data_IF_038406009014
#
_entry.id   IF_038406009014
#
_cell.length_a   1.000
_cell.length_b   1.000
_cell.length_c   1.000
_cell.angle_alpha   90.00
_cell.angle_beta   90.00
_cell.angle_gamma   90.00
#
_symmetry.space_group_name_H-M   'P 1'
#
loop_
_entity.id
_entity.type
_entity.pdbx_description
1 polymer ?
#
# COMPACT_ATOMS: atom_id res chain seq x y z
N UNK A 1 -33.26 -11.71 -21.47
CA UNK A 1 -32.61 -12.31 -22.43
C UNK A 1 -32.75 -13.21 -23.39
N UNK A 2 -31.56 -13.05 -24.63
CA UNK A 2 -31.72 -14.20 -25.51
C UNK A 2 -30.33 -15.02 -25.56
N UNK A 3 -30.74 -16.13 -25.81
CA UNK A 3 -29.93 -17.17 -26.63
C UNK A 3 -29.94 -17.16 -27.81
N UNK A 4 -28.27 -16.92 -28.41
CA UNK A 4 -28.18 -17.19 -30.27
C UNK A 4 -27.87 -18.53 -30.21
N UNK A 5 -28.32 -19.53 -30.71
CA UNK A 5 -27.41 -20.43 -31.65
C UNK A 5 -27.71 -21.05 -32.85
N UNK A 6 -26.74 -20.56 -34.18
CA UNK A 6 -26.61 -20.87 -35.27
C UNK A 6 -26.81 -22.30 -35.43
N UNK A 7 -27.66 -22.47 -36.27
CA UNK A 7 -27.66 -23.95 -37.05
C UNK A 7 -26.74 -23.40 -38.51
N UNK A 8 -25.46 -24.83 -38.50
CA UNK A 8 -25.04 -24.49 -39.88
C UNK A 8 -26.33 -25.21 -41.07
N UNK A 9 -26.16 -23.90 -41.66
CA UNK A 9 -26.75 -24.46 -43.16
C UNK A 9 -25.49 -24.31 -43.80
N UNK A 10 -25.17 -25.41 -44.05
CA UNK A 10 -24.07 -25.86 -45.71
C UNK A 10 -24.71 -25.12 -46.58
N UNK A 11 -24.44 -24.28 -47.83
CA UNK A 11 -25.19 -23.25 -48.84
C UNK A 11 -25.57 -21.70 -48.31
N UNK A 12 -25.04 -21.18 -48.83
CA UNK A 12 -25.25 -20.01 -49.38
C UNK A 12 -26.70 -19.16 -49.16
N UNK A 13 -26.38 -17.93 -48.58
CA UNK A 13 -27.60 -17.07 -48.71
C UNK A 13 -28.76 -16.94 -48.33
N UNK A 14 -28.84 -17.73 -47.16
CA UNK A 14 -30.50 -17.90 -46.39
C UNK A 14 -30.24 -17.86 -45.03
N UNK A 15 -31.48 -17.16 -44.10
CA UNK A 15 -31.53 -16.69 -42.86
C UNK A 15 -31.13 -17.29 -41.79
N UNK A 16 -29.87 -17.18 -40.86
CA UNK A 16 -29.42 -17.89 -40.03
C UNK A 16 -30.90 -17.77 -39.30
N UNK A 17 -31.72 -18.98 -38.48
CA UNK A 17 -32.74 -19.02 -37.97
C UNK A 17 -32.14 -18.68 -36.46
N UNK A 18 -32.59 -17.37 -36.50
CA UNK A 18 -32.44 -17.05 -35.24
C UNK A 18 -33.50 -17.29 -33.81
N UNK A 19 -33.32 -18.34 -33.28
CA UNK A 19 -34.19 -18.80 -32.37
C UNK A 19 -34.33 -17.69 -30.97
N UNK A 20 -34.71 -16.49 -30.86
CA UNK A 20 -35.02 -16.02 -29.76
C UNK A 20 -35.95 -16.23 -29.00
N UNK A 21 -34.57 -17.00 -27.62
CA UNK A 21 -35.53 -17.63 -26.11
C UNK A 21 -35.49 -16.40 -25.63
N UNK A 22 -36.64 -16.03 -25.33
CA UNK A 22 -36.56 -14.70 -23.57
C UNK A 22 -37.08 -15.49 -22.44
N UNK A 23 -35.60 -15.50 -21.81
CA UNK A 23 -35.63 -16.43 -20.33
C UNK A 23 -35.40 -15.24 -19.12
N UNK A 24 -35.49 -15.46 -18.31
CA UNK A 24 -34.98 -14.78 -16.69
C UNK A 24 -34.18 -14.98 -16.59
N UNK A 25 -32.81 -14.54 -15.99
CA UNK A 25 -31.73 -14.37 -15.22
C UNK A 25 -31.64 -15.16 -14.27
N UNK A 26 -32.38 -15.77 -13.51
CA UNK A 26 -32.23 -17.49 -12.82
C UNK A 26 -32.07 -18.19 -13.81
N UNK A 27 -32.70 -19.14 -15.20
CA UNK A 27 -32.52 -19.50 -15.66
C UNK A 27 -31.33 -19.88 -16.37
N UNK A 28 -30.75 -18.80 -16.88
CA UNK A 28 -29.80 -18.10 -17.63
C UNK A 28 -28.54 -18.30 -17.06
N UNK A 29 -28.48 -18.32 -15.86
CA UNK A 29 -27.55 -18.41 -14.97
C UNK A 29 -27.21 -19.93 -14.64
N UNK A 30 -28.11 -20.93 -14.20
CA UNK A 30 -28.48 -22.18 -13.99
C UNK A 30 -27.93 -22.60 -15.45
N UNK A 31 -28.33 -22.21 -16.91
CA UNK A 31 -27.65 -22.35 -18.11
C UNK A 31 -25.91 -22.06 -18.19
N UNK A 32 -25.84 -21.22 -17.26
CA UNK A 32 -24.45 -21.22 -17.95
C UNK A 32 -23.23 -21.85 -16.17
N UNK A 33 -24.13 -22.50 -15.89
CA UNK A 33 -23.86 -23.18 -14.45
C UNK A 33 -23.57 -24.86 -15.01
N UNK A 34 -25.41 -25.19 -15.35
CA UNK A 34 -24.94 -26.46 -16.55
C UNK A 34 -23.96 -26.66 -17.26
N UNK A 35 -23.93 -25.83 -18.09
CA UNK A 35 -22.93 -25.82 -19.09
C UNK A 35 -21.37 -25.88 -18.79
N UNK A 36 -21.18 -25.41 -17.57
CA UNK A 36 -19.53 -25.29 -16.78
C UNK A 36 -19.66 -26.40 -15.86
N UNK A 37 -20.46 -27.03 -15.54
CA UNK A 37 -20.64 -28.31 -13.95
C UNK A 37 -20.60 -29.75 -15.38
N UNK A 38 -21.46 -30.09 -16.37
CA UNK A 38 -21.21 -30.95 -17.18
C UNK A 38 -21.62 -30.49 -19.13
N UNK A 39 -20.57 -29.95 -19.21
CA UNK A 39 -20.62 -29.80 -20.35
C UNK A 39 -20.90 -30.95 -21.66
N UNK A 40 -20.63 -31.70 -21.39
CA UNK A 40 -20.91 -33.32 -22.42
C UNK A 40 -21.81 -33.55 -22.47
N UNK A 41 -23.06 -33.63 -21.59
CA UNK A 41 -24.12 -33.96 -21.50
C UNK A 41 -25.09 -32.54 -22.09
N UNK A 42 -24.35 -31.20 -21.37
CA UNK A 42 -25.66 -30.45 -22.38
C UNK A 42 -25.13 -29.91 -23.63
N UNK A 43 -23.54 -30.53 -24.11
CA UNK A 43 -23.68 -30.14 -25.61
C UNK A 43 -24.47 -31.46 -26.04
N UNK A 44 -24.56 -32.65 -26.21
CA UNK A 44 -25.17 -33.85 -26.24
C UNK A 44 -26.82 -33.07 -26.31
N UNK A 45 -27.01 -32.77 -25.20
CA UNK A 45 -28.73 -32.26 -25.11
C UNK A 45 -28.93 -31.40 -26.33
N UNK A 46 -28.27 -29.96 -26.14
CA UNK A 46 -28.49 -28.75 -27.33
C UNK A 46 -28.17 -29.15 -28.58
N UNK A 47 -27.35 -30.59 -29.03
CA UNK A 47 -27.05 -30.86 -30.23
C UNK A 47 -28.37 -31.94 -30.46
N UNK A 48 -28.91 -32.96 -29.55
CA UNK A 48 -30.73 -33.88 -29.66
C UNK A 48 -31.75 -32.62 -30.21
N UNK A 49 -31.52 -31.63 -29.35
CA UNK A 49 -32.77 -30.49 -29.44
C UNK A 49 -33.00 -30.23 -30.47
N UNK A 50 -32.01 -29.08 -30.98
CA UNK A 50 -31.73 -28.35 -32.19
C UNK A 50 -31.08 -29.00 -33.27
N UNK A 51 -30.95 -30.42 -33.52
CA UNK A 51 -30.89 -31.16 -34.63
C UNK A 51 -29.39 -31.02 -35.34
N UNK A 52 -28.42 -30.87 -34.49
CA UNK A 52 -26.96 -30.74 -35.08
C UNK A 52 -26.27 -31.84 -34.81
N UNK A 53 -25.02 -31.23 -36.18
CA UNK A 53 -24.26 -32.47 -36.90
C UNK A 53 -23.39 -32.93 -35.83
N UNK A 54 -23.36 -34.67 -35.24
CA UNK A 54 -22.26 -35.06 -34.84
C UNK A 54 -20.77 -34.09 -34.90
N UNK A 55 -19.93 -33.51 -33.98
CA UNK A 55 -18.68 -33.25 -34.38
C UNK A 55 -18.08 -31.97 -34.92
N UNK A 56 -19.68 -30.63 -35.42
CA UNK A 56 -19.21 -29.29 -35.58
C UNK A 56 -19.75 -28.85 -34.49
N UNK A 57 -18.58 -27.71 -34.28
CA UNK A 57 -18.73 -26.88 -33.39
C UNK A 57 -19.76 -25.96 -32.94
N UNK A 58 -20.59 -25.78 -32.62
CA UNK A 58 -21.54 -24.70 -32.33
C UNK A 58 -21.21 -23.76 -31.19
N UNK A 59 -21.63 -22.15 -31.54
CA UNK A 59 -21.40 -20.85 -30.41
C UNK A 59 -23.01 -20.95 -29.96
N UNK A 60 -22.84 -20.76 -28.76
CA UNK A 60 -24.16 -20.35 -27.88
C UNK A 60 -23.60 -19.14 -27.29
N UNK A 61 -24.11 -17.78 -28.06
CA UNK A 61 -24.17 -16.43 -27.59
C UNK A 61 -25.07 -16.00 -26.81
N UNK A 62 -24.93 -15.95 -25.54
CA UNK A 62 -25.85 -15.34 -24.25
C UNK A 62 -25.94 -13.91 -24.50
N UNK A 63 -26.66 -12.78 -25.06
CA UNK A 63 -26.86 -11.59 -24.58
C UNK A 63 -27.78 -11.11 -23.41
N UNK A 64 -27.13 -10.67 -22.98
CA UNK A 64 -27.35 -9.89 -20.78
C UNK A 64 -28.27 -8.99 -21.85
N UNK A 65 -29.09 -8.29 -21.66
CA UNK A 65 -29.97 -7.29 -22.17
C UNK A 65 -29.21 -5.89 -21.34
N UNK A 66 -29.37 -6.46 -20.09
CA UNK A 66 -28.72 -5.59 -18.87
C UNK A 66 -27.88 -6.54 -17.96
N UNK A 67 -26.78 -6.03 -17.59
CA UNK A 67 -25.97 -6.23 -16.55
C UNK A 67 -26.75 -6.95 -15.26
N UNK A 68 -26.73 -8.26 -14.74
CA UNK A 68 -27.40 -8.68 -13.37
C UNK A 68 -26.89 -7.36 -12.40
N UNK A 69 -28.11 -6.94 -11.87
CA UNK A 69 -27.37 -5.78 -10.56
C UNK A 69 -27.00 -6.59 -9.38
N UNK A 70 -25.37 -7.50 -10.09
CA UNK A 70 -24.43 -7.66 -9.17
C UNK A 70 -24.48 -6.52 -8.18
N UNK A 71 -24.55 -6.08 -7.00
CA UNK A 71 -25.15 -5.56 -6.05
C UNK A 71 -23.94 -5.20 -5.72
N UNK A 72 -23.27 -4.54 -7.24
CA UNK A 72 -21.29 -3.83 -6.44
C UNK A 72 -21.95 -2.46 -5.78
N UNK A 73 -21.10 -2.45 -4.52
CA UNK A 73 -21.79 -0.94 -3.78
C UNK A 73 -20.58 0.18 -4.26
N UNK A 74 -21.11 0.72 -5.33
CA UNK A 74 -20.02 1.42 -6.13
C UNK A 74 -19.73 3.02 -4.86
N UNK A 75 -20.58 3.11 -4.25
CA UNK A 75 -20.16 3.72 -2.72
C UNK A 75 -19.12 3.46 -1.81
N UNK A 76 -19.21 1.93 -1.05
CA UNK A 76 -18.30 1.52 -0.85
C UNK A 76 -16.83 1.46 -1.15
N UNK A 77 -16.61 0.91 -2.52
CA UNK A 77 -15.76 1.26 -3.66
C UNK A 77 -15.02 2.51 -3.67
N UNK A 78 -16.04 3.61 -3.42
CA UNK A 78 -14.99 5.24 -4.09
C UNK A 78 -14.51 5.44 -2.77
N UNK A 79 -15.56 5.00 -1.42
CA UNK A 79 -14.39 5.04 -0.29
C UNK A 79 -13.34 4.48 -0.10
N UNK A 80 -13.69 3.06 -0.14
CA UNK A 80 -11.84 2.16 -0.28
C UNK A 80 -10.67 2.86 -0.75
N UNK A 81 -11.36 3.37 -2.27
CA UNK A 81 -10.23 3.96 -2.95
C UNK A 81 -10.00 5.25 -2.54
N UNK A 82 -10.42 5.80 -1.73
CA UNK A 82 -10.17 7.25 -0.95
C UNK A 82 -9.15 6.91 0.29
N UNK A 83 -9.80 5.91 1.18
CA UNK A 83 -8.45 5.54 2.48
C UNK A 83 -7.56 4.86 1.43
N UNK A 84 -7.45 3.91 0.56
CA UNK A 84 -6.33 3.47 -0.45
C UNK A 84 -4.85 4.40 -0.84
N UNK A 85 -5.67 5.28 -1.38
CA UNK A 85 -5.04 6.80 -2.44
C UNK A 85 -4.58 7.24 -0.99
N UNK A 86 -5.17 7.82 -0.28
CA UNK A 86 -4.52 8.43 1.06
C UNK A 86 -3.46 7.94 2.21
N UNK A 87 -3.60 6.55 2.10
CA UNK A 87 -2.27 5.52 2.73
C UNK A 87 -1.17 5.60 1.58
N UNK A 88 -1.02 5.67 0.15
CA UNK A 88 -0.32 5.54 -0.92
C UNK A 88 0.33 6.73 -0.32
N UNK A 89 -0.37 8.11 -0.17
CA UNK A 89 0.37 9.64 -0.45
C UNK A 89 0.88 9.40 0.98
N UNK A 90 0.20 9.02 2.39
CA UNK A 90 1.00 9.02 3.52
C UNK A 90 2.43 8.18 3.21
N UNK A 91 2.57 6.78 2.80
CA UNK A 91 4.01 6.37 2.47
C UNK A 91 4.88 6.96 1.70
N UNK A 92 4.45 7.73 0.63
CA UNK A 92 4.88 7.94 -0.27
C UNK A 92 5.81 9.46 0.19
N UNK A 93 5.14 10.36 1.08
CA UNK A 93 5.46 11.33 1.59
C UNK A 93 6.97 10.87 2.57
N UNK A 94 6.27 9.83 3.63
CA UNK A 94 7.34 9.17 4.20
C UNK A 94 8.87 8.85 3.52
N UNK A 95 8.71 7.92 2.83
CA UNK A 95 9.95 7.91 1.61
C UNK A 95 10.65 9.11 1.39
N UNK A 96 10.05 9.71 1.20
CA UNK A 96 10.42 11.47 0.65
C UNK A 96 11.06 12.00 1.44
N UNK A 97 10.53 11.97 2.67
CA UNK A 97 11.39 12.90 4.03
C UNK A 97 12.06 12.13 4.80
N UNK A 98 12.12 9.97 4.61
CA UNK A 98 13.49 9.69 5.38
C UNK A 98 14.80 10.05 4.60
N UNK A 99 14.56 10.20 2.76
CA UNK A 99 15.66 10.53 2.19
C UNK A 99 16.32 11.90 2.84
N UNK A 100 15.20 12.80 2.77
CA UNK A 100 15.48 14.26 3.06
C UNK A 100 15.97 14.22 4.64
N UNK A 101 15.69 14.01 5.36
CA UNK A 101 15.74 13.93 6.69
C UNK A 101 17.12 12.87 6.81
N UNK A 102 17.67 11.50 6.84
CA UNK A 102 18.91 11.06 6.36
C UNK A 102 19.73 12.13 6.01
N UNK A 103 19.62 12.83 4.63
CA UNK A 103 20.38 13.50 4.33
C UNK A 103 21.00 15.40 5.26
N UNK A 104 20.05 15.91 6.09
CA UNK A 104 20.41 16.81 6.92
C UNK A 104 20.70 16.23 8.18
N UNK A 105 20.43 15.08 9.06
CA UNK A 105 21.25 14.42 9.83
C UNK A 105 22.49 14.02 9.27
N UNK A 106 22.94 13.86 8.37
CA UNK A 106 24.22 13.80 7.85
C UNK A 106 25.02 15.26 7.79
N UNK A 107 24.24 16.23 7.22
CA UNK A 107 24.68 17.41 6.98
C UNK A 107 25.13 18.42 8.80
N UNK A 108 24.12 17.62 9.78
CA UNK A 108 24.11 18.18 11.10
C UNK A 108 24.93 18.27 11.58
N UNK A 109 26.49 16.80 11.33
CA UNK A 109 27.19 17.23 11.89
C UNK A 109 28.49 18.43 11.95
N UNK A 110 27.64 19.34 10.45
CA UNK A 110 28.53 20.40 10.21
C UNK A 110 27.73 21.59 10.39
N UNK A 111 26.55 21.38 10.34
CA UNK A 111 25.79 22.98 10.51
C UNK A 111 24.71 22.65 11.70
N UNK A 112 24.47 23.08 12.80
CA UNK A 112 23.47 23.08 13.55
C UNK A 112 22.07 23.49 13.04
N UNK A 113 21.97 23.91 11.77
CA UNK A 113 20.89 24.42 11.29
C UNK A 113 20.19 23.10 10.65
N UNK A 114 20.76 22.03 10.19
CA UNK A 114 20.54 21.08 10.05
C UNK A 114 20.05 19.93 10.68
N UNK A 115 20.52 20.19 12.12
CA UNK A 115 20.06 19.33 13.11
C UNK A 115 18.59 19.80 13.47
N UNK A 116 18.34 21.26 13.95
CA UNK A 116 16.65 21.57 13.90
C UNK A 116 16.22 21.14 12.36
N UNK A 117 16.60 21.52 11.46
CA UNK A 117 15.97 20.59 10.52
C UNK A 117 15.52 19.39 10.37
N UNK A 118 16.56 18.68 10.72
CA UNK A 118 16.28 17.59 10.61
C UNK A 118 15.11 16.68 11.90
N UNK A 119 15.34 17.38 13.14
CA UNK A 119 14.08 17.22 14.66
C UNK A 119 12.65 17.59 13.19
N UNK A 120 12.31 18.68 13.11
CA UNK A 120 11.46 19.38 12.41
C UNK A 120 10.57 17.87 10.94
N UNK A 121 11.54 17.46 10.65
CA UNK A 121 11.42 16.19 9.46
C UNK A 121 10.63 15.38 10.44
N UNK A 122 11.35 14.73 11.33
CA UNK A 122 11.28 13.51 11.73
C UNK A 122 10.12 14.01 13.03
N UNK A 123 9.52 14.92 13.52
CA UNK A 123 8.43 15.15 13.87
C UNK A 123 7.21 15.04 12.87
N UNK A 124 7.47 15.38 12.15
CA UNK A 124 6.63 15.34 10.47
C UNK A 124 6.41 14.03 10.20
N UNK A 125 7.34 12.88 10.29
CA UNK A 125 7.68 11.57 10.20
C UNK A 125 6.59 10.88 11.25
N UNK A 126 6.67 11.26 12.40
CA UNK A 126 6.11 11.03 13.26
C UNK A 126 4.56 10.85 13.04
N UNK A 127 3.99 11.70 12.73
CA UNK A 127 2.92 12.49 12.49
C UNK A 127 2.32 11.26 11.70
N UNK A 128 2.81 11.13 10.58
CA UNK A 128 2.76 10.37 9.85
C UNK A 128 2.58 8.53 10.02
N UNK A 129 3.73 8.35 10.65
CA UNK A 129 3.22 6.90 11.17
C UNK A 129 2.72 6.82 12.24
N UNK A 130 2.15 7.29 12.58
CA UNK A 130 1.06 7.11 13.51
C UNK A 130 -0.50 6.89 12.79
N UNK A 131 -0.49 7.98 11.33
CA UNK A 131 -1.49 7.79 10.75
C UNK A 131 -1.94 6.93 9.60
N UNK A 132 -0.33 5.98 9.46
CA UNK A 132 -0.57 4.46 8.84
C UNK A 132 -0.45 3.53 9.86
N UNK A 133 -0.78 3.56 11.72
CA UNK A 133 -0.80 2.64 12.35
C UNK A 133 0.82 1.73 12.45
N UNK A 134 1.85 2.26 12.15
CA UNK A 134 2.87 1.85 12.13
C UNK A 134 3.45 1.47 13.05
N UNK A 135 3.60 0.95 14.46
CA UNK A 135 4.00 0.90 15.68
C UNK A 135 5.64 0.66 15.40
N UNK A 136 6.37 -0.03 13.88
CA UNK A 136 7.43 -0.25 13.81
C UNK A 136 7.97 1.13 13.93
N UNK A 137 7.52 2.04 12.92
CA UNK A 137 7.81 3.38 11.87
C UNK A 137 7.75 4.34 13.12
N UNK A 138 7.13 4.39 13.82
CA UNK A 138 6.54 5.47 14.44
C UNK A 138 7.69 5.22 16.07
N UNK A 139 8.51 4.45 16.40
CA UNK A 139 9.66 4.02 17.18
C UNK A 139 10.36 4.19 16.42
N UNK A 140 11.09 4.08 15.06
CA UNK A 140 12.37 4.51 14.36
C UNK A 140 12.19 6.52 14.12
N UNK A 141 10.73 7.00 14.01
CA UNK A 141 10.77 8.35 14.22
C UNK A 141 11.68 8.67 15.31
N UNK A 142 10.62 8.20 16.63
CA UNK A 142 11.43 8.91 17.54
C UNK A 142 12.79 8.60 17.84
N UNK A 143 13.68 7.40 17.71
CA UNK A 143 14.94 7.79 17.48
C UNK A 143 15.67 8.61 16.61
N UNK A 144 14.88 9.10 15.43
CA UNK A 144 15.52 10.21 14.44
C UNK A 144 15.34 11.45 15.06
N UNK A 145 14.26 11.58 16.05
CA UNK A 145 13.72 12.67 16.87
C UNK A 145 15.50 12.73 17.87
N UNK A 146 15.46 11.52 18.69
CA UNK A 146 16.77 11.74 19.75
C UNK A 146 18.05 11.74 18.85
N UNK A 147 18.22 11.19 18.06
CA UNK A 147 19.64 11.81 17.35
C UNK A 147 19.86 13.09 16.93
N UNK A 148 18.60 14.01 16.46
CA UNK A 148 18.57 15.01 16.30
C UNK A 148 19.12 15.85 17.29
N UNK A 149 18.45 15.76 18.43
CA UNK A 149 18.27 16.58 19.95
C UNK A 149 19.89 16.62 20.69
N UNK A 150 20.31 14.67 19.79
CA UNK A 150 22.16 14.94 20.28
C UNK A 150 22.98 15.75 19.66
N UNK A 151 22.73 15.80 18.04
CA UNK A 151 23.10 16.72 17.47
C UNK A 151 23.48 18.32 17.91
N UNK A 152 22.14 18.42 18.66
CA UNK A 152 22.11 20.06 19.29
C UNK A 152 22.43 19.77 20.96
N UNK A 153 23.25 18.80 21.25
CA UNK A 153 24.16 18.80 22.34
C UNK A 153 23.23 18.30 23.46
N UNK A 154 21.48 18.31 23.13
CA UNK A 154 20.52 17.99 24.31
C UNK A 154 20.41 16.32 24.78
N UNK A 155 21.84 15.41 25.00
CA UNK A 155 21.81 14.32 25.44
C UNK A 155 21.32 14.01 26.57
N UNK A 156 20.74 14.60 27.49
CA UNK A 156 19.85 13.78 28.35
C UNK A 156 18.68 13.19 27.56
N UNK A 157 18.10 14.29 27.12
CA UNK A 157 16.63 13.97 26.29
C UNK A 157 16.51 12.70 25.32
N UNK A 158 17.72 13.11 24.82
CA UNK A 158 18.33 11.92 23.50
C UNK A 158 18.19 10.36 24.22
N UNK A 159 19.12 10.19 25.14
CA UNK A 159 19.13 9.27 26.16
C UNK A 159 17.98 8.74 26.22
N UNK A 160 16.97 9.11 27.23
CA UNK A 160 15.69 9.14 27.53
C UNK A 160 14.77 8.48 26.65
N UNK A 161 14.82 9.15 25.43
CA UNK A 161 13.98 8.74 24.34
C UNK A 161 14.88 7.20 23.58
N UNK A 162 15.62 7.06 23.87
CA UNK A 162 16.30 5.58 23.31
C UNK A 162 16.15 4.74 24.26
N UNK A 163 16.53 5.24 25.43
CA UNK A 163 15.96 4.09 26.33
C UNK A 163 14.25 3.74 26.47
N UNK A 164 13.39 4.32 26.33
CA UNK A 164 12.25 4.04 26.08
C UNK A 164 12.06 3.45 25.57
N UNK A 165 12.13 3.41 23.87
CA UNK A 165 12.08 2.95 22.86
C UNK A 165 12.83 1.51 22.85
N UNK A 166 14.04 0.95 23.48
CA UNK A 166 14.68 -0.05 23.71
C UNK A 166 14.15 -0.76 24.63
N UNK A 167 13.68 -0.25 25.45
CA UNK A 167 12.85 -0.65 26.55
C UNK A 167 10.84 -1.38 25.51
N UNK A 168 10.69 -0.52 24.93
CA UNK A 168 9.24 -1.14 24.04
C UNK A 168 9.48 -1.79 23.36
N UNK A 169 10.94 -1.84 22.49
CA UNK A 169 11.16 -2.78 21.18
C UNK A 169 11.41 -4.31 22.05
N UNK A 170 12.11 -4.30 23.07
CA UNK A 170 12.32 -5.57 24.11
C UNK A 170 11.18 -6.27 24.55
N UNK A 171 10.00 -5.68 24.63
CA UNK A 171 8.67 -5.72 24.87
C UNK A 171 7.83 -6.52 24.08
N UNK A 172 8.29 -6.01 22.85
CA UNK A 172 7.35 -6.54 21.43
C UNK A 172 8.40 -7.47 20.38
N UNK A 173 9.55 -7.87 21.28
CA UNK A 173 10.55 -8.73 20.62
C UNK A 173 10.98 -7.98 18.89
N UNK A 174 10.97 -6.93 18.87
CA UNK A 174 11.13 -6.59 17.50
C UNK A 174 12.71 -6.45 17.98
N UNK A 175 13.49 -7.28 17.28
CA UNK A 175 14.75 -7.06 16.92
C UNK A 175 15.23 -5.78 16.19
N UNK A 176 14.73 -5.63 15.25
CA UNK A 176 14.88 -4.22 14.17
C UNK A 176 15.46 -3.39 14.75
N UNK A 177 14.03 -2.45 16.12
CA UNK A 177 14.07 -1.43 16.37
C UNK A 177 15.23 -1.58 17.21
N UNK A 178 15.58 -2.73 18.04
CA UNK A 178 16.44 -2.86 18.77
C UNK A 178 18.00 -2.83 18.49
N UNK A 179 17.94 -3.13 17.03
CA UNK A 179 19.62 -2.92 16.80
C UNK A 179 19.53 -1.39 16.14
N UNK A 180 18.64 -0.88 15.96
CA UNK A 180 18.13 0.68 15.51
C UNK A 180 18.88 1.68 17.11
N UNK A 181 18.06 1.24 18.05
CA UNK A 181 18.54 1.82 19.52
C UNK A 181 19.91 1.72 19.35
N UNK A 182 20.58 0.33 19.85
CA UNK A 182 21.82 0.51 19.77
C UNK A 182 23.15 0.94 18.86
N UNK A 183 22.53 1.28 17.58
CA UNK A 183 23.16 2.37 16.61
C UNK A 183 22.82 3.77 16.99
N UNK A 184 22.01 4.23 17.48
CA UNK A 184 21.81 5.40 17.65
C UNK A 184 22.04 5.91 18.76
N UNK A 185 22.05 4.99 19.70
CA UNK A 185 22.81 5.45 21.26
C UNK A 185 24.54 5.53 21.05
N UNK A 186 25.03 4.56 20.01
CA UNK A 186 26.63 4.32 19.88
C UNK A 186 26.69 5.86 19.49
N UNK A 187 26.25 6.18 18.45
CA UNK A 187 26.14 7.61 17.80
C UNK A 187 25.96 8.71 18.80
N UNK A 188 25.22 8.57 19.46
CA UNK A 188 25.16 9.82 20.74
C UNK A 188 26.03 10.04 21.81
N UNK A 189 27.09 8.53 21.63
CA UNK A 189 27.81 8.76 22.99
C UNK A 189 29.40 9.25 22.23
N UNK A 190 29.01 9.21 20.88
CA UNK A 190 30.33 9.30 20.02
C UNK A 190 30.34 10.72 19.77
N UNK A 191 29.12 11.14 19.77
CA UNK A 191 28.87 12.80 19.79
C UNK A 191 28.93 13.74 21.30
N UNK A 192 28.53 12.93 22.30
CA UNK A 192 28.59 13.36 23.33
C UNK A 192 30.42 13.78 23.83
N UNK A 193 31.28 12.37 23.49
CA UNK A 193 32.53 12.30 24.01
C UNK A 193 33.53 13.14 22.88
N UNK A 194 33.44 13.44 21.72
CA UNK A 194 34.27 14.14 21.04
C UNK A 194 33.63 15.15 20.09
N UNK A 195 32.42 15.54 20.58
CA UNK A 195 32.20 16.77 19.37
C UNK A 195 31.42 16.40 18.10
N UNK A 196 30.30 17.46 17.42
CA UNK A 196 30.65 17.80 16.36
C UNK A 196 31.24 18.87 15.47
N UNK A 197 31.52 18.83 14.05
CA UNK A 197 32.05 19.92 13.82
C UNK A 197 30.96 21.73 14.15
N UNK A 198 29.79 21.16 13.95
CA UNK A 198 28.91 22.21 14.33
C UNK A 198 28.84 22.78 15.92
N UNK A 199 28.75 21.78 16.63
CA UNK A 199 28.83 21.87 17.92
C UNK A 199 30.52 22.71 18.67
N UNK A 200 31.58 22.74 18.18
CA UNK A 200 32.50 23.17 18.22
C UNK A 200 32.47 24.36 17.86
N UNK A 201 32.24 24.64 16.33
CA UNK A 201 32.38 26.27 15.64
C UNK A 201 30.76 26.85 16.41
N UNK A 202 29.66 26.34 16.87
CA UNK A 202 28.68 27.43 17.57
C UNK A 202 28.64 27.69 19.02
N UNK A 203 29.49 26.83 19.76
CA UNK A 203 30.19 27.51 20.85
C UNK A 203 31.04 28.60 20.98
N UNK A 204 32.13 28.66 19.98
CA UNK A 204 32.74 29.72 19.13
C UNK A 204 32.35 30.76 19.09
N UNK A 205 30.91 30.75 18.14
CA UNK A 205 29.88 31.99 17.68
C UNK A 205 29.04 32.51 18.94
N UNK A 206 28.88 31.83 19.75
CA UNK A 206 28.08 32.48 21.44
C UNK A 206 29.13 32.86 22.25
N UNK A 207 31.15 32.72 22.14
CA UNK A 207 31.72 33.65 22.63
C UNK A 207 31.76 34.73 22.51
N UNK A 208 31.90 35.22 20.76
CA UNK A 208 32.17 36.51 20.52
C UNK A 208 31.00 37.24 20.43
N UNK A 209 30.14 37.09 20.84
CA UNK A 209 28.26 37.96 20.81
C UNK A 209 29.21 38.05 22.68
N UNK A 210 29.44 37.98 23.22
CA UNK A 210 29.77 38.22 24.68
C UNK A 210 30.86 39.16 24.50
N UNK A 211 31.66 39.73 23.83
CA UNK A 211 32.33 40.34 23.85
C UNK A 211 32.09 41.94 22.93
#
# INVERSE_FOLDING_TARGET
MYIDIPSCSSCSGTETTLIKWRCPTSTARSILQLAHGDKKNFDDQVRKHYGLPIGEDFIIRIRMPEAPDEYIDYKWEKRMLCLLMKYFELEHLMWRMSTLGGACSAMADYDLSFAKRAGSISEKQLRIAAELDDQTLLARCHLYIALSEAQQANFDNAKRIVRVIYVWSRRTNNLFVEHCCRGVFAKIKAIERFGTKALREGSHALQSIQE
#
